data_IF_683906971486
#
_entry.id   IF_683906971486
#
_cell.length_a   1.000
_cell.length_b   1.000
_cell.length_c   1.000
_cell.angle_alpha   90.00
_cell.angle_beta   90.00
_cell.angle_gamma   90.00
#
_symmetry.space_group_name_H-M   'P 1'
#
loop_
_entity.id
_entity.type
_entity.pdbx_description
1 polymer ?
#
# COMPACT_ATOMS: atom_id res chain seq x y z
N UNK A 1 -11.16 -20.69 8.37
CA UNK A 1 -11.79 -19.77 7.56
C UNK A 1 -10.46 -20.09 6.29
N UNK A 2 -9.60 -19.69 6.71
CA UNK A 2 -8.68 -19.63 5.42
C UNK A 2 -8.61 -21.01 4.52
N UNK A 3 -8.21 -22.06 5.54
CA UNK A 3 -8.23 -23.37 4.59
C UNK A 3 -9.26 -23.60 3.91
N UNK A 4 -10.47 -22.99 4.12
CA UNK A 4 -11.37 -23.38 3.73
C UNK A 4 -11.76 -22.56 2.18
N UNK A 5 -10.96 -21.31 2.69
CA UNK A 5 -11.33 -20.13 1.01
C UNK A 5 -10.01 -20.98 0.04
N UNK A 6 -9.06 -21.23 0.73
CA UNK A 6 -7.82 -22.33 -0.25
C UNK A 6 -8.02 -23.07 -0.58
N UNK A 7 -9.12 -24.13 -0.04
CA UNK A 7 -9.82 -25.20 -0.62
C UNK A 7 -10.51 -25.21 -1.85
N UNK A 8 -11.51 -23.87 -1.55
CA UNK A 8 -12.26 -23.64 -2.59
C UNK A 8 -11.85 -23.07 -3.87
N UNK A 9 -10.83 -22.30 -3.93
CA UNK A 9 -9.83 -21.22 -4.66
C UNK A 9 -9.46 -22.43 -5.70
N UNK A 10 -8.92 -23.51 -5.01
CA UNK A 10 -8.15 -24.49 -5.77
C UNK A 10 -9.36 -25.28 -6.36
N UNK A 11 -10.35 -25.16 -5.80
CA UNK A 11 -11.36 -26.03 -6.66
C UNK A 11 -11.92 -25.33 -7.59
N UNK A 12 -12.41 -23.77 -7.64
CA UNK A 12 -12.51 -23.63 -8.65
C UNK A 12 -11.38 -23.64 -10.17
N UNK A 13 -10.45 -23.22 -9.35
CA UNK A 13 -9.48 -23.43 -10.87
C UNK A 13 -9.27 -24.97 -11.18
N UNK A 14 -9.61 -25.55 -10.87
CA UNK A 14 -9.64 -26.95 -11.52
C UNK A 14 -11.12 -27.10 -12.18
N UNK A 15 -11.69 -26.17 -12.19
CA UNK A 15 -12.88 -26.39 -12.92
C UNK A 15 -12.94 -25.59 -14.58
N UNK A 16 -12.04 -24.80 -14.66
CA UNK A 16 -11.73 -23.73 -15.39
C UNK A 16 -10.60 -24.65 -16.53
N UNK A 17 -10.53 -24.03 -17.76
CA UNK A 17 -9.28 -24.71 -18.73
C UNK A 17 -8.26 -24.26 -18.56
N UNK A 18 -7.17 -25.30 -18.60
CA UNK A 18 -6.15 -25.60 -18.40
C UNK A 18 -5.03 -24.59 -18.53
N UNK A 19 -5.65 -23.59 -20.00
CA UNK A 19 -4.95 -22.62 -20.94
C UNK A 19 -5.47 -21.05 -19.93
N UNK A 20 -4.40 -20.67 -19.50
CA UNK A 20 -4.36 -19.83 -18.43
C UNK A 20 -4.66 -18.45 -19.03
N UNK A 21 -5.76 -17.87 -18.65
CA UNK A 21 -6.45 -16.80 -19.48
C UNK A 21 -6.56 -15.51 -18.10
N UNK A 22 -7.48 -14.45 -18.82
CA UNK A 22 -8.55 -13.79 -18.06
C UNK A 22 -9.54 -14.01 -17.26
N UNK A 23 -9.92 -15.54 -17.00
CA UNK A 23 -10.70 -16.14 -16.21
C UNK A 23 -10.39 -16.46 -15.03
N UNK A 24 -8.57 -16.25 -15.13
CA UNK A 24 -8.06 -16.97 -14.35
C UNK A 24 -7.46 -15.67 -13.15
N UNK A 25 -7.86 -14.80 -13.73
CA UNK A 25 -7.43 -13.35 -12.87
C UNK A 25 -7.51 -13.19 -11.30
N UNK A 26 -9.76 -13.81 -11.65
CA UNK A 26 -10.06 -13.25 -10.27
C UNK A 26 -9.57 -14.28 -8.71
N UNK A 27 -9.30 -15.55 -9.66
CA UNK A 27 -8.98 -16.43 -8.62
C UNK A 27 -7.29 -15.92 -8.28
N UNK A 28 -6.65 -15.63 -8.83
CA UNK A 28 -5.20 -15.50 -8.54
C UNK A 28 -5.56 -14.36 -7.93
N UNK A 29 -6.32 -13.45 -7.58
CA UNK A 29 -6.19 -12.12 -6.76
C UNK A 29 -6.98 -12.85 -5.60
N UNK A 30 -8.30 -13.79 -5.68
CA UNK A 30 -8.33 -14.06 -3.94
C UNK A 30 -7.33 -15.15 -3.99
N UNK A 31 -6.37 -15.94 -4.30
CA UNK A 31 -5.53 -16.67 -3.47
C UNK A 31 -4.35 -15.32 -2.94
N UNK A 32 -4.30 -14.16 -3.44
CA UNK A 32 -3.48 -12.90 -2.79
C UNK A 32 -4.19 -12.42 -1.68
N UNK A 33 -5.15 -12.92 -1.83
CA UNK A 33 -5.97 -12.20 -0.54
C UNK A 33 -6.16 -13.22 0.71
N UNK A 34 -6.34 -14.55 0.89
CA UNK A 34 -6.34 -15.73 1.38
C UNK A 34 -4.95 -15.28 2.29
N UNK A 35 -3.91 -15.41 1.05
CA UNK A 35 -2.21 -15.36 2.11
C UNK A 35 -2.25 -14.27 2.62
N UNK A 36 -2.72 -12.90 2.17
CA UNK A 36 -2.67 -11.66 2.94
C UNK A 36 -3.70 -11.18 4.52
N UNK A 37 -4.54 -12.48 4.38
CA UNK A 37 -5.45 -12.23 5.46
C UNK A 37 -4.58 -13.35 6.40
N UNK A 38 -3.69 -14.21 5.89
CA UNK A 38 -3.04 -15.69 7.37
C UNK A 38 -1.84 -14.16 7.59
N UNK A 39 -1.03 -13.99 6.79
CA UNK A 39 0.18 -12.44 7.02
C UNK A 39 -0.43 -11.47 8.11
N UNK A 40 -2.18 -11.10 7.97
CA UNK A 40 -2.60 -9.99 8.49
C UNK A 40 -2.57 -10.36 10.12
N UNK A 41 -3.11 -11.65 10.60
CA UNK A 41 -3.53 -12.17 11.39
C UNK A 41 -1.89 -11.94 12.14
N UNK A 42 -0.68 -12.44 11.76
CA UNK A 42 0.00 -12.79 12.24
C UNK A 42 0.94 -11.60 12.58
N UNK A 43 0.66 -10.09 11.71
CA UNK A 43 0.96 -8.79 11.97
C UNK A 43 -0.39 -8.70 13.52
N UNK A 44 -1.72 -8.67 13.27
CA UNK A 44 -2.04 -8.76 14.56
C UNK A 44 -2.16 -9.50 15.75
N UNK A 45 -1.14 -10.61 15.96
CA UNK A 45 -0.79 -11.43 16.98
C UNK A 45 0.36 -10.81 17.40
N UNK A 46 1.59 -10.22 16.48
CA UNK A 46 2.58 -9.17 16.96
C UNK A 46 2.24 -7.99 17.79
N UNK A 47 1.32 -7.21 17.26
CA UNK A 47 0.27 -6.14 17.90
C UNK A 47 -0.26 -6.43 19.46
N UNK A 48 -0.08 -7.58 19.73
CA UNK A 48 -1.19 -7.68 20.89
C UNK A 48 -0.28 -7.55 22.23
N UNK A 49 -0.70 -6.78 23.44
CA UNK A 49 -0.29 -5.92 24.45
C UNK A 49 1.00 -6.76 25.08
N UNK A 50 0.88 -8.50 24.93
CA UNK A 50 1.70 -9.45 25.17
C UNK A 50 2.80 -9.60 24.37
N UNK A 51 3.02 -9.63 23.41
CA UNK A 51 3.76 -9.39 22.15
C UNK A 51 4.60 -8.18 21.64
N UNK A 52 3.67 -6.99 22.10
CA UNK A 52 4.60 -5.83 21.07
C UNK A 52 6.04 -5.40 21.75
N UNK A 53 6.30 -5.12 20.67
CA UNK A 53 8.08 -4.82 21.79
C UNK A 53 8.88 -5.74 21.52
N UNK A 54 8.56 -6.99 21.25
CA UNK A 54 9.25 -8.40 21.33
C UNK A 54 10.14 -8.34 19.77
N UNK A 55 10.69 -8.76 20.23
CA UNK A 55 12.18 -8.64 18.83
C UNK A 55 11.81 -9.80 17.38
N UNK A 56 11.39 -11.20 17.93
CA UNK A 56 10.52 -12.46 17.22
C UNK A 56 9.69 -11.28 16.29
N UNK A 57 8.28 -10.92 17.33
CA UNK A 57 7.13 -10.20 17.18
C UNK A 57 7.36 -8.90 16.09
N UNK A 58 8.55 -8.18 16.38
CA UNK A 58 8.87 -7.29 15.59
C UNK A 58 9.31 -7.65 14.27
N UNK A 59 10.12 -8.83 14.17
CA UNK A 59 11.09 -8.80 12.76
C UNK A 59 10.02 -9.85 11.67
N UNK A 60 9.23 -10.43 12.32
CA UNK A 60 7.92 -11.38 11.49
C UNK A 60 6.82 -10.26 11.03
N UNK A 61 7.01 -8.94 11.72
CA UNK A 61 6.03 -8.02 11.40
C UNK A 61 6.48 -7.08 10.29
N UNK A 62 8.09 -6.87 10.65
CA UNK A 62 8.72 -6.39 9.74
C UNK A 62 9.14 -6.83 8.46
N UNK A 63 9.08 -8.33 8.17
CA UNK A 63 9.58 -8.98 7.26
C UNK A 63 7.82 -8.98 6.22
N UNK A 64 6.96 -9.33 7.23
CA UNK A 64 5.42 -8.98 6.43
C UNK A 64 5.33 -7.95 5.92
N UNK A 65 5.69 -6.57 6.10
CA UNK A 65 5.36 -5.18 5.60
C UNK A 65 6.49 -5.27 4.58
N UNK A 66 7.66 -5.64 4.64
CA UNK A 66 8.44 -5.56 3.59
C UNK A 66 8.16 -6.51 2.56
N UNK A 67 6.90 -7.57 3.07
CA UNK A 67 6.51 -8.60 1.74
C UNK A 67 5.58 -7.84 1.00
N UNK A 68 4.50 -7.26 1.29
CA UNK A 68 3.55 -6.58 0.82
C UNK A 68 3.83 -5.41 0.17
N UNK A 69 5.06 -4.80 0.53
CA UNK A 69 5.39 -4.05 0.02
C UNK A 69 6.39 -4.45 -1.65
N UNK A 70 6.93 -5.21 -2.06
CA UNK A 70 7.34 -6.17 -2.49
C UNK A 70 6.42 -6.64 -3.87
N UNK A 71 5.12 -7.15 -3.23
CA UNK A 71 3.92 -7.80 -4.31
C UNK A 71 2.84 -6.78 -4.38
N UNK A 72 2.85 -6.31 -4.81
CA UNK A 72 2.12 -5.51 -6.02
C UNK A 72 1.58 -6.11 -7.13
N UNK A 73 -0.34 -5.58 -7.05
CA UNK A 73 -0.73 -5.98 -8.34
C UNK A 73 0.39 -5.61 -9.51
N UNK A 74 0.03 -6.41 -10.65
CA UNK A 74 0.41 -5.84 -12.09
C UNK A 74 0.21 -4.57 -12.22
N UNK A 75 1.19 -3.52 -13.04
CA UNK A 75 0.47 -2.59 -13.79
C UNK A 75 -0.91 -2.33 -15.05
N UNK A 76 -0.78 -3.50 -15.36
CA UNK A 76 -2.00 -3.80 -16.21
C UNK A 76 -3.33 -3.89 -15.30
N UNK A 77 -3.42 -4.74 -14.09
CA UNK A 77 -4.61 -4.90 -13.38
C UNK A 77 -5.78 -3.78 -13.04
N UNK A 78 -6.33 -3.82 -13.29
CA UNK A 78 -7.69 -2.64 -12.82
C UNK A 78 -7.22 -1.53 -11.67
N UNK A 79 -7.71 -0.28 -12.07
CA UNK A 79 -7.46 0.75 -10.68
C UNK A 79 -8.18 -0.07 -9.59
N UNK A 80 -9.66 -0.55 -9.78
CA UNK A 80 -10.44 -0.96 -8.23
C UNK A 80 -9.37 -2.19 -7.88
N UNK A 81 -8.52 -2.52 -8.92
CA UNK A 81 -8.05 -3.70 -7.90
C UNK A 81 -6.85 -3.54 -7.11
N UNK A 82 -6.16 -2.58 -7.57
CA UNK A 82 -4.97 -1.85 -6.96
C UNK A 82 -5.72 -1.24 -6.05
N UNK A 83 -6.84 -0.49 -6.00
CA UNK A 83 -7.63 0.25 -4.78
C UNK A 83 -7.88 -0.43 -3.33
N UNK A 84 -8.64 -1.40 -3.83
CA UNK A 84 -8.72 -2.97 -3.12
C UNK A 84 -7.68 -3.16 -2.19
N UNK A 85 -6.71 -3.60 -2.52
CA UNK A 85 -5.43 -3.80 -1.88
C UNK A 85 -4.85 -2.86 -1.26
N UNK A 86 -5.11 -1.80 -1.78
CA UNK A 86 -3.99 -0.25 -0.62
C UNK A 86 -4.98 -0.35 0.29
N UNK A 87 -6.34 -0.23 0.24
CA UNK A 87 -7.27 0.24 1.43
C UNK A 87 -7.66 -0.84 2.25
N UNK A 88 -7.36 -2.21 1.66
CA UNK A 88 -6.42 -3.37 2.70
C UNK A 88 -5.55 -3.08 3.32
N UNK A 89 -4.79 -2.76 2.86
CA UNK A 89 -3.14 -2.36 3.61
C UNK A 89 -2.92 -1.62 4.78
N UNK A 90 -3.69 -0.43 4.00
CA UNK A 90 -3.77 0.69 4.66
C UNK A 90 -4.74 0.87 6.48
N UNK A 91 -5.81 -0.30 6.05
CA UNK A 91 -6.20 -0.77 7.66
C UNK A 91 -4.81 -1.50 8.17
N UNK A 92 -4.37 -1.98 8.14
CA UNK A 92 -3.77 -2.33 8.39
C UNK A 92 -1.97 -1.69 9.34
N UNK A 93 -1.52 -1.30 8.15
CA UNK A 93 -1.06 -0.02 8.72
C UNK A 93 -0.70 0.62 9.45
N UNK A 94 -2.54 1.27 9.64
CA UNK A 94 -2.89 2.09 10.83
C UNK A 94 -2.73 1.52 12.36
N UNK A 95 -3.41 0.22 12.08
CA UNK A 95 -3.75 -0.54 13.16
C UNK A 95 -2.31 -0.70 13.92
N UNK A 96 -0.93 -0.55 12.84
CA UNK A 96 0.57 -0.90 13.26
C UNK A 96 0.64 0.41 13.94
N UNK A 97 0.74 1.43 13.45
CA UNK A 97 0.76 2.60 14.03
C UNK A 97 0.27 3.09 15.33
N UNK A 98 -1.17 2.93 15.69
CA UNK A 98 -1.90 3.38 16.66
C UNK A 98 -1.38 2.10 17.87
N UNK A 99 -0.92 0.84 17.14
CA UNK A 99 -0.57 0.39 18.30
C UNK A 99 0.51 0.02 19.25
N UNK A 100 1.78 0.79 18.02
CA UNK A 100 3.38 1.44 18.83
C UNK A 100 3.08 3.13 19.61
N UNK A 101 1.81 4.05 18.65
CA UNK A 101 1.76 5.05 19.62
C UNK A 101 0.89 5.20 21.53
N UNK A 102 0.07 3.36 20.86
CA UNK A 102 -0.71 3.58 22.50
C UNK A 102 0.97 3.07 23.28
N UNK A 103 1.45 1.96 23.21
CA UNK A 103 2.03 1.40 23.78
C UNK A 103 3.77 2.29 24.24
N UNK A 104 4.02 3.17 23.32
CA UNK A 104 4.79 4.59 23.83
C UNK A 104 4.16 5.63 24.71
N UNK A 105 2.98 6.00 24.63
CA UNK A 105 2.52 6.38 25.75
C UNK A 105 2.53 5.72 27.20
N UNK A 106 2.92 4.55 27.03
CA UNK A 106 2.65 3.49 28.70
C UNK A 106 4.32 2.94 28.95
N UNK A 107 4.88 3.31 27.93
CA UNK A 107 6.48 2.65 28.28
C UNK A 107 7.37 4.18 27.03
N UNK A 108 8.13 4.29 28.32
CA UNK A 108 9.42 5.44 27.86
C UNK A 108 10.75 4.70 26.74
N UNK A 109 10.32 4.20 25.99
CA UNK A 109 11.08 2.71 25.22
C UNK A 109 11.26 3.62 23.88
N UNK A 110 12.05 2.90 22.78
CA UNK A 110 12.14 3.86 21.28
C UNK A 110 10.85 3.40 20.56
N UNK A 111 10.02 2.57 21.15
CA UNK A 111 8.88 2.24 20.18
C UNK A 111 8.13 3.44 19.37
N UNK A 112 8.45 4.53 19.48
CA UNK A 112 8.03 5.48 18.26
C UNK A 112 8.53 5.06 16.81
N UNK A 113 9.83 4.60 16.99
CA UNK A 113 10.82 4.41 15.81
C UNK A 113 10.16 3.08 15.11
N UNK A 114 8.87 2.59 15.75
CA UNK A 114 7.95 1.51 14.95
C UNK A 114 6.76 1.76 14.41
N UNK A 115 6.11 2.74 15.17
CA UNK A 115 5.17 3.63 14.49
C UNK A 115 5.46 3.74 12.77
N UNK A 116 6.60 4.28 13.00
CA UNK A 116 7.13 4.77 11.47
C UNK A 116 6.92 4.00 10.66
N UNK A 117 7.31 2.88 11.09
CA UNK A 117 6.94 1.64 9.78
C UNK A 117 5.63 1.63 8.91
N UNK A 118 4.93 1.76 9.78
CA UNK A 118 3.41 1.87 9.49
C UNK A 118 2.55 3.37 8.94
N UNK A 119 3.59 3.98 9.16
CA UNK A 119 3.43 5.65 8.56
C UNK A 119 4.46 5.45 7.01
N UNK A 120 5.64 5.06 7.15
CA UNK A 120 6.44 4.92 5.96
C UNK A 120 5.45 3.59 4.60
N UNK A 121 5.47 2.78 5.59
CA UNK A 121 4.69 2.01 4.39
C UNK A 121 3.04 2.66 4.19
N UNK A 122 2.28 2.79 4.61
CA UNK A 122 1.12 3.70 3.86
C UNK A 122 1.27 4.82 2.79
N UNK A 123 2.39 5.55 3.71
CA UNK A 123 3.18 6.82 2.51
C UNK A 123 3.60 5.88 0.52
N UNK A 124 4.57 4.96 1.01
CA UNK A 124 4.73 4.42 -0.01
C UNK A 124 3.32 3.76 -0.79
N UNK A 125 2.51 3.39 0.11
CA UNK A 125 1.52 2.75 -0.84
C UNK A 125 0.67 3.58 -1.66
N UNK A 126 0.36 5.16 -0.91
CA UNK A 126 -0.13 6.16 -1.74
C UNK A 126 0.49 6.64 -2.67
N UNK A 127 2.12 6.17 -2.58
CA UNK A 127 2.86 6.85 -3.85
C UNK A 127 2.58 6.37 -4.74
N UNK A 128 2.54 4.84 -4.55
CA UNK A 128 2.74 3.53 -6.03
C UNK A 128 1.12 3.58 -6.38
N UNK A 129 -0.16 3.71 -6.04
CA UNK A 129 -1.10 3.83 -6.08
C UNK A 129 -1.16 5.09 -7.38
N UNK A 130 -0.47 6.20 -7.00
CA UNK A 130 -0.17 7.28 -7.53
C UNK A 130 0.20 7.42 -8.57
N UNK A 131 1.10 6.60 -8.72
CA UNK A 131 2.35 6.25 -10.07
C UNK A 131 1.25 5.66 -11.00
N UNK A 132 0.59 4.33 -10.74
CA UNK A 132 0.01 3.33 -11.61
C UNK A 132 -1.61 4.41 -12.12
N UNK A 133 -2.00 4.87 -10.98
CA UNK A 133 -3.63 5.63 -11.89
C UNK A 133 -2.68 6.50 -13.20
N UNK A 134 -1.45 7.16 -12.71
CA UNK A 134 -1.01 7.97 -13.95
C UNK A 134 -0.71 7.11 -14.96
N UNK A 135 -0.09 5.77 -15.09
CA UNK A 135 0.30 4.80 -15.68
C UNK A 135 -0.71 4.52 -16.75
N UNK A 136 -1.86 4.61 -16.07
CA UNK A 136 -3.31 4.15 -16.87
C UNK A 136 -4.36 5.48 -17.50
N UNK A 137 -3.18 6.57 -17.16
CA UNK A 137 -3.78 7.93 -18.17
C UNK A 137 -4.97 8.35 -17.30
N UNK A 138 -5.23 8.62 -16.04
CA UNK A 138 -5.79 8.80 -14.84
C UNK A 138 -5.36 9.53 -13.93
N UNK A 139 -4.78 10.80 -14.69
CA UNK A 139 -3.68 11.39 -14.13
C UNK A 139 -4.61 12.85 -12.56
N UNK A 140 -5.52 13.05 -12.99
CA UNK A 140 -6.28 13.67 -11.21
C UNK A 140 -6.39 12.85 -10.36
N UNK A 141 -7.14 11.34 -11.31
CA UNK A 141 -6.79 10.66 -9.53
C UNK A 141 -5.76 10.19 -9.39
N UNK A 142 -4.70 9.87 -9.76
CA UNK A 142 -3.30 9.90 -9.15
C UNK A 142 -2.93 11.64 -8.65
N UNK A 143 -2.84 12.56 -8.99
CA UNK A 143 -3.10 13.86 -8.44
C UNK A 143 -3.50 13.74 -6.86
N UNK A 144 -5.10 13.39 -6.84
CA UNK A 144 -5.76 12.99 -5.75
C UNK A 144 -5.77 12.32 -4.59
N UNK A 145 -4.75 11.21 -5.88
CA UNK A 145 -4.32 10.12 -4.42
C UNK A 145 -2.96 10.85 -3.48
N UNK A 146 -2.12 11.49 -4.43
CA UNK A 146 -1.01 11.78 -3.95
C UNK A 146 -1.11 13.00 -2.77
N UNK A 147 -2.12 13.81 -2.79
CA UNK A 147 -2.89 15.10 -1.76
C UNK A 147 -3.11 14.10 -0.62
N UNK A 148 -3.40 12.70 -0.85
CA UNK A 148 -3.85 12.41 0.93
C UNK A 148 -2.65 12.28 1.09
N UNK A 149 -1.51 12.18 1.03
CA UNK A 149 -0.21 11.84 1.89
C UNK A 149 -0.37 12.83 2.67
N UNK A 150 -0.95 14.15 2.62
CA UNK A 150 -0.71 14.82 3.59
C UNK A 150 -1.85 14.65 4.98
N UNK A 151 -2.97 13.48 5.00
CA UNK A 151 -3.34 13.12 6.35
C UNK A 151 -2.92 12.18 7.08
N UNK A 152 -1.38 11.48 6.68
CA UNK A 152 -0.32 10.71 7.50
C UNK A 152 0.41 11.99 8.28
N UNK A 153 0.38 11.92 10.03
CA UNK A 153 1.48 12.61 10.77
C UNK A 153 2.59 12.39 10.56
N UNK A 154 3.66 13.66 10.68
CA UNK A 154 4.67 13.33 10.59
C UNK A 154 5.54 12.74 9.03
N UNK A 155 5.02 12.88 8.34
CA UNK A 155 5.33 11.64 6.56
C UNK A 155 7.00 12.07 6.86
N UNK A 156 7.98 10.72 6.48
CA UNK A 156 9.29 10.82 6.43
C UNK A 156 9.68 12.06 4.97
N UNK A 157 10.71 12.87 5.31
CA UNK A 157 11.19 13.75 4.17
C UNK A 157 11.51 12.26 2.77
N UNK A 158 11.94 11.32 2.82
CA UNK A 158 11.95 10.38 1.52
C UNK A 158 10.61 9.94 0.92
N UNK A 159 9.58 9.91 1.59
CA UNK A 159 8.23 9.79 1.13
C UNK A 159 7.66 11.18 0.60
N UNK A 160 8.27 12.29 1.31
CA UNK A 160 7.77 13.31 0.44
C UNK A 160 8.38 13.83 -0.83
N UNK A 161 9.81 13.12 -0.97
CA UNK A 161 10.82 13.55 -2.44
C UNK A 161 10.15 12.26 -3.16
N UNK A 162 9.79 11.15 -3.24
CA UNK A 162 8.80 10.33 -3.62
C UNK A 162 7.39 10.67 -4.02
N UNK A 163 6.75 11.46 -3.52
CA UNK A 163 5.64 12.23 -3.60
C UNK A 163 5.94 13.04 -4.44
N UNK A 164 7.08 14.34 -4.51
CA UNK A 164 6.74 15.29 -5.26
C UNK A 164 7.61 14.58 -6.90
N UNK A 165 8.65 13.86 -6.62
CA UNK A 165 8.82 12.79 -8.30
C UNK A 165 7.89 12.95 -8.65
N UNK A 166 6.59 12.38 -8.14
CA UNK A 166 5.22 11.64 -8.71
C UNK A 166 4.47 12.65 -9.54
N UNK A 167 4.16 13.80 -8.79
CA UNK A 167 3.37 14.89 -8.46
C UNK A 167 4.00 15.44 -10.17
N UNK A 168 5.69 15.82 -10.02
CA UNK A 168 6.00 16.48 -11.51
C UNK A 168 6.12 15.74 -12.70
N UNK A 169 5.79 14.16 -11.74
CA UNK A 169 5.50 13.27 -13.29
C UNK A 169 3.41 13.44 -13.75
N UNK A 170 2.95 13.65 -13.08
CA UNK A 170 1.81 13.65 -13.19
C UNK A 170 1.84 15.04 -13.98
N UNK A 171 1.83 16.38 -13.96
CA UNK A 171 2.06 17.76 -14.59
C UNK A 171 2.92 17.58 -15.81
N UNK A 172 4.01 16.82 -16.03
CA UNK A 172 4.93 16.55 -17.36
C UNK A 172 4.03 15.91 -18.31
N UNK A 173 3.51 15.10 -17.74
CA UNK A 173 2.56 14.11 -18.99
C UNK A 173 0.63 14.64 -18.96
N UNK A 174 0.20 15.44 -17.98
CA UNK A 174 -0.51 16.62 -18.46
C UNK A 174 -0.13 17.66 -19.55
N UNK A 175 0.95 18.37 -19.61
CA UNK A 175 1.15 19.41 -20.04
C UNK A 175 1.32 18.50 -21.71
N UNK A 176 2.44 17.26 -21.88
CA UNK A 176 1.89 16.56 -23.05
C UNK A 176 0.96 16.07 -24.09
N UNK A 177 0.43 16.23 -22.87
CA UNK A 177 -1.66 15.45 -23.13
C UNK A 177 -2.27 16.66 -23.38
N UNK A 178 -2.27 17.82 -22.64
CA UNK A 178 -3.30 18.83 -22.73
C UNK A 178 -2.49 20.39 -23.38
N UNK A 179 -1.45 20.34 -23.45
CA UNK A 179 -0.79 21.34 -23.73
C UNK A 179 -0.22 22.37 -22.32
N UNK A 180 0.81 23.76 -23.22
CA UNK A 180 1.56 24.14 -22.25
C UNK A 180 1.20 25.18 -21.29
N UNK A 181 -0.19 24.96 -20.79
CA UNK A 181 -1.06 25.80 -19.87
C UNK A 181 -1.16 25.42 -18.64
N UNK A 182 -0.77 23.92 -18.27
CA UNK A 182 -0.79 23.51 -16.85
C UNK A 182 0.61 23.11 -16.83
N UNK A 183 1.23 23.15 -17.69
CA UNK A 183 2.84 23.37 -17.14
C UNK A 183 3.52 24.08 -15.61
N UNK A 184 2.54 25.07 -16.00
CA UNK A 184 3.04 26.02 -15.11
C UNK A 184 2.85 25.59 -13.67
N UNK A 185 1.35 25.06 -13.31
CA UNK A 185 1.28 24.65 -12.21
C UNK A 185 2.34 23.46 -11.78
N UNK A 186 2.53 22.66 -12.61
CA UNK A 186 3.89 21.63 -12.30
C UNK A 186 4.85 22.63 -11.59
N UNK A 187 5.28 23.50 -12.26
CA UNK A 187 6.58 24.35 -12.24
C UNK A 187 6.24 25.13 -10.06
N UNK A 188 5.09 25.45 -9.96
CA UNK A 188 4.67 26.30 -8.87
C UNK A 188 4.79 24.92 -7.89
N UNK A 189 4.45 23.80 -8.01
CA UNK A 189 4.57 23.00 -7.27
C UNK A 189 6.16 22.57 -6.96
N UNK A 190 7.14 22.70 -7.95
CA UNK A 190 8.51 22.73 -7.16
C UNK A 190 9.05 23.98 -6.85
N UNK A 191 8.70 24.83 -6.99
CA UNK A 191 8.76 25.78 -6.19
C UNK A 191 8.45 26.26 -4.80
N UNK A 192 7.34 25.68 -4.20
CA UNK A 192 6.69 25.64 -3.12
C UNK A 192 7.68 24.43 -2.07
#
# INVERSE_FOLDING_TARGET
MVDLASSQAIKEWKRIPRIVSHIHTPLLQAAQQIIELQEAAQVHQSLQPTNIGRSNSLHDMKAIVKTWRNRLPMTSDDLSHWSDIFTWRHHHYQAIVHAYDTASASQQDPNSTHAMLGVHASASAIIHYGKVARKHGQINSALDSLSRIHSIPSVPIVDCFQKIRQQVKCYLQMAAVMGKNECMQGLEVIES
#
